data_IF_156584675831
#
_entry.id   IF_156584675831
#
_cell.length_a   1.000
_cell.length_b   1.000
_cell.length_c   1.000
_cell.angle_alpha   90.00
_cell.angle_beta   90.00
_cell.angle_gamma   90.00
#
_symmetry.space_group_name_H-M   'P 1'
#
loop_
_entity.id
_entity.type
_entity.pdbx_description
1 polymer ?
#
# COMPACT_ATOMS: atom_id res chain seq x y z
N UNK A 1 0.86 -9.86 5.83
CA UNK A 1 0.00 -8.22 5.44
C UNK A 1 0.75 -7.33 5.21
N UNK A 2 0.30 -5.98 4.74
CA UNK A 2 1.27 -4.89 5.00
C UNK A 2 -0.25 -4.05 4.80
N UNK A 3 -0.71 -2.82 5.47
CA UNK A 3 -0.88 -1.92 6.23
C UNK A 3 -0.33 -0.64 5.96
N UNK A 4 -1.22 -0.11 4.80
CA UNK A 4 -0.41 1.91 5.00
C UNK A 4 -2.23 2.69 5.12
N UNK A 5 -1.84 3.44 6.36
CA UNK A 5 -2.60 3.76 7.06
C UNK A 5 -1.48 5.60 6.98
N UNK A 6 -3.02 6.73 6.84
CA UNK A 6 -2.28 7.86 6.32
C UNK A 6 -3.26 8.81 7.11
N UNK A 7 -3.42 9.96 7.35
CA UNK A 7 -4.41 10.56 8.05
C UNK A 7 -5.23 11.20 7.09
N UNK A 8 -6.71 11.48 7.31
CA UNK A 8 -7.43 11.16 5.85
C UNK A 8 -7.72 10.59 4.93
N UNK A 9 -6.73 9.31 5.08
CA UNK A 9 -7.27 8.62 3.53
C UNK A 9 -7.39 7.32 4.47
N UNK A 10 -8.56 6.55 3.64
CA UNK A 10 -8.97 5.09 3.45
C UNK A 10 -7.37 4.12 4.11
N UNK A 11 -7.39 3.10 4.96
CA UNK A 11 -6.51 2.07 5.29
C UNK A 11 -6.10 1.17 3.80
N UNK A 12 -5.08 0.92 3.67
CA UNK A 12 -4.75 0.25 2.11
C UNK A 12 -4.19 -0.82 2.77
N UNK A 13 -4.76 -2.13 2.42
CA UNK A 13 -4.09 -3.49 2.69
C UNK A 13 -3.48 -4.24 2.04
N UNK A 14 -2.32 -4.29 1.42
CA UNK A 14 -1.41 -5.09 0.18
C UNK A 14 -1.17 -6.56 0.94
N UNK A 15 -1.48 -7.43 0.09
CA UNK A 15 -1.24 -8.98 0.06
C UNK A 15 -0.26 -9.50 -0.59
N UNK A 16 0.24 -10.69 -0.50
CA UNK A 16 1.34 -12.02 -0.72
C UNK A 16 2.61 -10.71 -1.36
N UNK A 17 2.67 -9.66 0.00
CA UNK A 17 4.27 -8.91 -0.49
C UNK A 17 5.10 -9.77 -0.01
N UNK A 18 6.11 -9.58 -1.03
CA UNK A 18 7.70 -10.15 -1.05
C UNK A 18 8.59 -8.84 -0.07
N UNK A 19 9.58 -9.20 0.12
CA UNK A 19 10.93 -8.06 0.81
C UNK A 19 11.02 -7.01 -0.23
N UNK A 20 11.18 -7.81 -2.05
CA UNK A 20 11.04 -6.71 -2.83
C UNK A 20 10.08 -5.44 -3.55
N UNK A 21 8.90 -5.95 -2.76
CA UNK A 21 7.46 -5.05 -3.26
C UNK A 21 8.04 -4.04 -2.27
N UNK A 22 8.06 -4.09 -1.04
CA UNK A 22 8.47 -2.63 0.18
C UNK A 22 9.12 -1.20 -0.80
N UNK A 23 9.79 -1.78 -0.90
CA UNK A 23 10.59 -0.42 -1.51
C UNK A 23 9.28 0.21 -2.81
N UNK A 24 8.83 -0.46 -3.63
CA UNK A 24 7.89 0.35 -4.16
C UNK A 24 6.92 0.65 -4.00
N UNK A 25 6.33 -0.32 -2.78
CA UNK A 25 5.24 0.40 -2.26
C UNK A 25 5.33 1.75 -1.37
N UNK A 26 6.25 2.04 -1.09
CA UNK A 26 6.98 3.08 -0.32
C UNK A 26 6.69 4.55 -1.32
N UNK A 27 8.00 4.06 -2.58
CA UNK A 27 7.97 5.17 -3.38
C UNK A 27 7.40 5.32 -4.11
N UNK A 28 5.67 4.26 -4.64
CA UNK A 28 4.66 4.73 -5.17
C UNK A 28 3.38 5.24 -4.90
N UNK A 29 3.85 4.69 -3.50
CA UNK A 29 2.24 4.63 -2.49
C UNK A 29 2.40 5.79 -1.68
N UNK A 30 3.65 5.54 -0.67
CA UNK A 30 3.91 6.67 0.46
C UNK A 30 4.11 7.92 -0.16
N UNK A 31 4.88 7.69 -0.80
CA UNK A 31 5.80 9.48 -1.39
C UNK A 31 5.13 9.95 -2.56
N UNK A 32 4.44 8.99 -3.30
CA UNK A 32 4.17 9.34 -4.76
C UNK A 32 2.06 9.45 -4.95
N UNK A 33 1.71 8.87 -3.58
CA UNK A 33 -0.03 8.52 -3.77
C UNK A 33 -0.61 7.82 -4.37
N UNK A 34 0.32 7.00 -5.36
CA UNK A 34 0.39 5.83 -6.75
C UNK A 34 0.13 4.25 -5.98
N UNK A 35 -1.13 3.63 -5.48
CA UNK A 35 -1.62 2.43 -4.98
C UNK A 35 -0.93 1.55 -6.18
N UNK A 36 -0.19 0.52 -5.63
CA UNK A 36 0.18 -0.42 -5.92
C UNK A 36 -0.73 -1.61 -5.80
N UNK A 37 -1.68 -1.62 -7.83
CA UNK A 37 -2.63 -2.23 -7.50
C UNK A 37 -2.58 -3.94 -7.67
N UNK A 38 -1.55 -4.11 -7.95
CA UNK A 38 -1.14 -5.51 -8.13
C UNK A 38 -1.18 -6.18 -6.64
N UNK A 39 -0.82 -5.74 -5.79
CA UNK A 39 -0.77 -5.85 -4.47
C UNK A 39 -1.88 -5.92 -3.89
N UNK A 40 -2.83 -4.88 -4.38
CA UNK A 40 -4.21 -4.35 -3.46
C UNK A 40 -5.56 -5.72 -3.17
N UNK A 41 -5.34 -6.07 -1.77
CA UNK A 41 -6.33 -6.61 -1.40
C UNK A 41 -7.33 -6.11 -0.61
N UNK A 42 -7.56 -4.83 0.11
CA UNK A 42 -8.55 -4.61 0.89
C UNK A 42 -8.68 -2.68 0.56
N UNK A 43 -9.73 -1.75 0.60
CA UNK A 43 -9.96 -0.76 1.40
C UNK A 43 -10.73 -0.81 2.45
N UNK A 44 -10.10 0.28 3.60
CA UNK A 44 -11.14 -0.06 4.66
C UNK A 44 -10.99 1.49 4.87
N UNK A 45 -12.39 1.88 5.32
CA UNK A 45 -12.74 3.66 5.75
C UNK A 45 -12.46 3.61 7.34
#
# INVERSE_FOLDING_TARGET
LLDVIRPGEPRITYGRVTVQDVPRIVSEHLVNGRIVEDRLIGRAD
#
